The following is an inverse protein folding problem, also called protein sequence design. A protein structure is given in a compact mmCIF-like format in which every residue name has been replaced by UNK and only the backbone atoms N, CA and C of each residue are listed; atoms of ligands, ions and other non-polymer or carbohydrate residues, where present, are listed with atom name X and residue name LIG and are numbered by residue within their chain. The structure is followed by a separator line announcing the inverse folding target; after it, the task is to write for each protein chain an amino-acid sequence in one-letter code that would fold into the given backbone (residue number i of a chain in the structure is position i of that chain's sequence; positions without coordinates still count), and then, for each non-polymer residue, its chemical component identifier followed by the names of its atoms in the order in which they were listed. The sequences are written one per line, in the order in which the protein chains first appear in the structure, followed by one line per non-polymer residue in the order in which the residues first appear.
data_IF_080414683545
#
_entry.id   IF_080414683545
#
_cell.length_a   1.000
_cell.length_b   1.000
_cell.length_c   1.000
_cell.angle_alpha   90.00
_cell.angle_beta   90.00
_cell.angle_gamma   90.00
#
_symmetry.space_group_name_H-M   'P 1'
#
loop_
_entity.id
_entity.type
_entity.pdbx_description
1 polymer ?
#
# COMPACT_ATOMS: atom_id res chain seq x y z
N UNK A 1 12.27 -44.54 14.92
CA UNK A 1 12.09 -43.30 15.43
C UNK A 1 11.59 -42.48 14.21
N UNK A 2 10.27 -42.11 13.97
CA UNK A 2 9.39 -41.40 13.36
C UNK A 2 10.22 -40.11 13.44
N UNK A 3 10.14 -39.02 11.88
CA UNK A 3 10.52 -37.58 12.25
C UNK A 3 8.71 -37.41 12.10
N UNK A 4 8.72 -36.94 12.72
CA UNK A 4 7.07 -35.90 12.82
C UNK A 4 7.03 -34.51 11.89
N UNK A 5 6.95 -34.91 10.98
CA UNK A 5 6.65 -33.45 9.90
C UNK A 5 5.78 -32.77 10.45
N UNK A 6 6.32 -31.44 10.36
CA UNK A 6 5.54 -30.21 11.37
C UNK A 6 4.94 -29.58 9.77
N UNK A 7 3.97 -30.24 10.00
CA UNK A 7 2.81 -29.42 9.16
C UNK A 7 2.65 -27.91 9.00
N UNK A 8 2.97 -26.90 8.51
CA UNK A 8 3.14 -25.95 8.82
C UNK A 8 2.09 -25.80 8.01
N UNK A 9 0.73 -25.69 8.26
CA UNK A 9 -0.45 -24.93 7.46
C UNK A 9 0.26 -23.61 7.66
N UNK A 10 0.30 -23.56 6.39
CA UNK A 10 0.45 -22.20 5.64
C UNK A 10 -1.25 -21.34 5.99
N UNK A 11 -1.34 -21.15 7.48
CA UNK A 11 -2.57 -20.19 7.40
C UNK A 11 -2.10 -18.98 6.63
N UNK A 12 -2.96 -18.52 5.72
CA UNK A 12 -2.81 -17.84 4.61
C UNK A 12 -3.97 -16.79 5.11
N UNK A 13 -3.18 -16.33 6.19
CA UNK A 13 -3.70 -15.20 6.65
C UNK A 13 -4.57 -13.74 5.57
N UNK A 14 -5.72 -13.79 5.33
CA UNK A 14 -6.17 -12.64 4.31
C UNK A 14 -5.59 -11.61 4.75
N UNK A 15 -4.52 -10.94 4.42
CA UNK A 15 -4.40 -9.66 4.19
C UNK A 15 -5.27 -9.03 4.07
N UNK A 16 -6.07 -8.38 5.45
CA UNK A 16 -7.05 -7.14 5.31
C UNK A 16 -6.96 -6.15 3.65
N UNK A 17 -7.48 -5.83 3.01
CA UNK A 17 -7.38 -5.76 1.63
C UNK A 17 -7.59 -4.16 2.04
N UNK A 18 -6.12 -3.84 1.26
CA UNK A 18 -5.66 -2.76 1.74
C UNK A 18 -6.91 -1.36 0.67
N UNK A 19 -7.88 -0.76 2.02
CA UNK A 19 -8.88 0.23 2.01
C UNK A 19 -8.17 1.50 0.49
N UNK A 20 -8.93 1.63 -0.23
CA UNK A 20 -8.55 2.72 -1.51
C UNK A 20 -8.09 3.84 -0.98
N UNK A 21 -8.32 4.33 0.03
CA UNK A 21 -7.31 5.56 0.66
C UNK A 21 -5.87 5.15 1.04
N UNK A 22 -5.75 3.63 1.78
CA UNK A 22 -4.71 3.15 1.79
C UNK A 22 -3.39 2.85 0.50
N UNK A 23 -4.21 2.62 -0.26
CA UNK A 23 -3.80 2.21 -1.54
C UNK A 23 -3.24 3.62 -2.43
N UNK A 24 -4.02 4.44 -2.43
CA UNK A 24 -3.36 6.11 -2.81
C UNK A 24 -2.70 6.44 -1.91
N UNK A 25 -2.44 6.46 -0.44
CA UNK A 25 -1.32 6.77 0.17
C UNK A 25 0.19 6.40 -0.09
N UNK A 26 0.17 4.70 -0.55
CA UNK A 26 1.09 3.88 -1.11
C UNK A 26 1.54 4.55 -1.96
N UNK A 27 0.59 5.08 -2.76
CA UNK A 27 0.80 5.05 -4.02
C UNK A 27 1.49 7.03 -4.38
N UNK A 28 0.90 7.67 -3.82
CA UNK A 28 1.57 9.38 -3.28
C UNK A 28 2.86 9.27 -2.35
N UNK A 29 3.19 7.95 -1.77
CA UNK A 29 4.55 7.51 -1.18
C UNK A 29 5.27 7.58 -2.21
N UNK A 30 4.98 6.82 -3.23
CA UNK A 30 5.82 5.93 -4.31
C UNK A 30 6.54 6.89 -5.42
N UNK A 31 5.01 7.84 -6.16
CA UNK A 31 5.81 9.36 -6.67
C UNK A 31 6.70 10.40 -5.98
N UNK A 32 5.96 10.15 -4.20
CA UNK A 32 6.79 11.52 -4.04
C UNK A 32 8.37 10.96 -4.18
N UNK A 33 8.57 9.85 -3.61
CA UNK A 33 10.40 8.86 -3.41
C UNK A 33 10.83 8.48 -4.77
N UNK A 34 9.64 9.34 -5.91
CA UNK A 34 10.63 9.31 -7.20
C UNK A 34 11.51 7.86 -8.10
N UNK A 35 10.97 6.87 -7.40
CA UNK A 35 11.68 5.85 -7.89
C UNK A 35 10.98 4.86 -8.94
N UNK A 36 9.34 5.37 -9.39
CA UNK A 36 8.86 4.49 -10.20
C UNK A 36 8.24 5.43 -11.48
N UNK A 37 7.86 4.98 -12.60
CA UNK A 37 6.73 5.52 -13.51
C UNK A 37 5.44 5.68 -12.71
N UNK A 38 4.70 6.96 -13.19
CA UNK A 38 3.30 7.27 -12.84
C UNK A 38 2.94 6.16 -12.81
N UNK A 39 2.19 5.44 -14.53
CA UNK A 39 1.76 4.48 -14.93
C UNK A 39 1.60 3.25 -14.22
N UNK A 40 2.75 3.05 -13.70
CA UNK A 40 3.02 1.55 -12.99
C UNK A 40 2.73 1.92 -11.65
N UNK A 41 2.99 3.02 -11.18
CA UNK A 41 2.92 3.37 -10.26
C UNK A 41 0.51 3.22 -9.15
N UNK A 42 0.58 3.51 -10.65
CA UNK A 42 -1.08 3.82 -10.42
C UNK A 42 -1.97 2.27 -10.83
N UNK A 43 -1.21 1.09 -11.96
CA UNK A 43 -1.29 0.33 -11.89
C UNK A 43 -1.14 -0.75 -10.94
N UNK A 44 -0.19 -0.62 -10.23
CA UNK A 44 0.04 -1.94 -8.89
C UNK A 44 -0.58 -1.23 -8.01
N UNK A 45 -0.79 -0.43 -7.65
CA UNK A 45 -1.71 0.49 -6.69
C UNK A 45 -3.39 -0.18 -6.86
N UNK A 46 -3.39 -0.13 -7.93
CA UNK A 46 -5.32 -0.43 -7.93
C UNK A 46 -6.02 1.03 -7.99
N UNK A 47 -5.21 2.36 -8.32
CA UNK A 47 -5.73 3.32 -7.83
C UNK A 47 -5.88 4.00 -9.48
N UNK A 48 -6.61 5.12 -9.29
CA UNK A 48 -6.43 6.16 -10.44
C UNK A 48 -5.84 7.36 -10.35
N UNK A 49 -5.73 8.29 -11.22
CA UNK A 49 -5.27 9.59 -10.72
C UNK A 49 -6.62 10.60 -10.16
N UNK A 50 -7.88 10.06 -10.85
CA UNK A 50 -8.97 10.97 -9.22
C UNK A 50 -8.60 10.57 -8.18
N UNK A 51 -8.60 9.29 -7.74
CA UNK A 51 -8.15 8.91 -6.63
C UNK A 51 -7.00 9.57 -5.57
N UNK A 52 -5.61 9.66 -6.81
CA UNK A 52 -4.73 10.49 -5.93
C UNK A 52 -4.96 11.61 -5.63
N UNK A 53 -5.66 12.59 -6.65
CA UNK A 53 -6.28 14.27 -6.63
C UNK A 53 -7.30 13.91 -4.98
N UNK A 54 -7.75 13.21 -4.77
CA UNK A 54 -9.47 13.15 -3.94
C UNK A 54 -8.45 12.95 -2.57
N UNK A 55 -7.47 11.89 -2.39
CA UNK A 55 -6.77 12.06 -1.12
C UNK A 55 -5.41 12.63 -0.65
N UNK A 56 -4.71 13.29 -1.79
CA UNK A 56 -3.73 13.96 -1.48
C UNK A 56 -3.32 14.95 -0.83
N UNK A 57 -4.81 15.87 -0.59
CA UNK A 57 -4.44 16.82 0.88
C UNK A 57 -4.85 16.01 2.16
N UNK A 58 -5.45 14.94 2.21
CA UNK A 58 -5.41 13.97 3.15
C UNK A 58 -4.31 13.09 3.90
N UNK A 59 -3.19 12.85 2.86
CA UNK A 59 -2.01 12.34 2.75
C UNK A 59 -1.16 13.45 3.16
N UNK A 60 -1.51 14.22 2.45
CA UNK A 60 -0.67 15.40 3.42
C UNK A 60 -0.44 16.02 4.45
N UNK A 61 -1.80 16.21 5.16
CA UNK A 61 -2.17 16.54 6.64
C UNK A 61 -1.64 15.35 7.61
N UNK A 62 -1.48 13.55 6.99
CA UNK A 62 -1.10 12.98 8.09
C UNK A 62 0.57 12.88 8.01
N UNK A 63 0.99 13.13 6.67
CA UNK A 63 2.63 13.46 6.90
C UNK A 63 3.22 14.65 7.80
N UNK A 64 2.12 15.66 7.44
CA UNK A 64 2.98 17.01 8.30
C UNK A 64 2.54 16.93 10.09
N UNK A 65 1.83 15.63 10.29
CA UNK A 65 1.44 15.76 11.39
C UNK A 65 2.84 14.31 11.97
N UNK A 66 3.46 13.66 11.10
CA UNK A 66 4.38 13.16 11.69
C UNK A 66 6.43 13.96 12.01
N UNK A 67 5.99 15.22 11.17
CA UNK A 67 7.06 15.77 10.93
C UNK A 67 6.92 17.10 12.10
N UNK A 68 6.27 17.15 13.16
CA UNK A 68 5.99 17.50 14.37
C UNK A 68 6.30 17.07 15.54
#
# INVERSE_FOLDING_TARGET
MSPGVLSYSATCIPVPALSRRQRTWIALYSLDAGHRDRAEVLQQNNVTEADLTEFEESWLQMRCRLDQ
#
